data_IF_947524547601
#
_entry.id   IF_947524547601
#
_cell.length_a   1.000
_cell.length_b   1.000
_cell.length_c   1.000
_cell.angle_alpha   90.00
_cell.angle_beta   90.00
_cell.angle_gamma   90.00
#
_symmetry.space_group_name_H-M   'P 1'
#
loop_
_entity.id
_entity.type
_entity.pdbx_description
1 polymer ?
#
# COMPACT_ATOMS: atom_id res chain seq x y z
N UNK A 1 -17.20 7.71 -6.00
CA UNK A 1 -15.74 7.81 -5.40
C UNK A 1 -14.94 6.59 -5.15
N UNK A 2 -13.91 6.16 -5.47
CA UNK A 2 -13.07 4.97 -4.99
C UNK A 2 -12.92 4.80 -3.39
N UNK A 3 -13.22 3.82 -3.05
CA UNK A 3 -12.74 3.84 -1.43
C UNK A 3 -11.12 4.10 -1.43
N UNK A 4 -11.20 4.79 -0.26
CA UNK A 4 -9.45 4.97 -0.01
C UNK A 4 -8.77 3.89 0.43
N UNK A 5 -9.57 2.72 1.47
CA UNK A 5 -8.86 1.31 1.55
C UNK A 5 -8.78 -0.04 0.80
N UNK A 6 -9.29 0.31 -0.19
CA UNK A 6 -9.68 -0.28 -1.75
C UNK A 6 -8.33 0.18 -2.66
N UNK A 7 -7.53 -1.11 -3.06
CA UNK A 7 -6.64 -0.88 -3.98
C UNK A 7 -7.51 -0.66 -5.75
N UNK A 8 -6.54 0.14 -5.98
CA UNK A 8 -7.79 0.37 -7.59
C UNK A 8 -7.17 -0.47 -8.82
N UNK A 9 -6.11 -1.10 -8.48
CA UNK A 9 -5.74 -2.91 -9.32
C UNK A 9 -6.54 -3.35 -9.47
N UNK A 10 -7.00 -3.95 -8.09
CA UNK A 10 -7.56 -5.18 -7.97
C UNK A 10 -8.78 -5.48 -6.81
N UNK A 11 -9.33 -4.49 -6.56
CA UNK A 11 -10.39 -3.64 -5.50
C UNK A 11 -9.98 -4.87 -4.18
N UNK A 12 -9.02 -5.09 -3.59
CA UNK A 12 -8.91 -6.02 -2.46
C UNK A 12 -8.68 -4.44 -1.27
N UNK A 13 -8.85 -5.17 -0.21
CA UNK A 13 -8.22 -3.74 1.28
C UNK A 13 -6.45 -3.53 0.56
N UNK A 14 -6.00 -2.33 0.51
CA UNK A 14 -5.31 -1.94 -0.02
C UNK A 14 -3.57 -2.20 1.36
N UNK A 15 -4.49 -2.70 2.62
CA UNK A 15 -3.91 -2.33 3.81
C UNK A 15 -2.96 -1.32 4.52
N UNK A 16 -3.50 -0.17 3.48
CA UNK A 16 -2.73 0.99 4.21
C UNK A 16 -2.91 1.54 5.89
N UNK A 17 -2.44 1.70 6.56
CA UNK A 17 -2.43 2.34 8.03
C UNK A 17 -2.84 3.61 8.39
N UNK A 18 -2.44 4.43 6.88
CA UNK A 18 -3.37 6.18 6.71
C UNK A 18 -4.85 5.80 6.20
N UNK A 19 -5.10 4.92 5.37
CA UNK A 19 -6.79 4.77 5.16
C UNK A 19 -7.50 4.78 6.09
N UNK A 20 -7.06 4.39 7.21
CA UNK A 20 -8.15 4.00 8.48
C UNK A 20 -7.11 4.81 9.52
N UNK A 21 -8.09 6.36 9.93
CA UNK A 21 -7.74 6.85 11.51
C UNK A 21 -7.49 6.23 12.36
N UNK A 22 -8.14 5.19 12.51
CA UNK A 22 -7.61 4.26 13.80
C UNK A 22 -6.09 3.65 14.16
N UNK A 23 -5.81 3.50 12.46
CA UNK A 23 -4.35 2.80 12.81
C UNK A 23 -3.40 4.05 11.71
N UNK A 24 -4.07 5.39 11.60
CA UNK A 24 -3.13 6.28 11.30
C UNK A 24 -1.30 6.67 11.78
N UNK A 25 -2.02 6.45 13.43
CA UNK A 25 -0.80 6.82 14.08
C UNK A 25 0.97 5.37 14.16
N UNK A 26 0.14 4.10 13.10
CA UNK A 26 1.31 3.03 13.84
C UNK A 26 1.62 3.03 12.20
N UNK A 27 1.97 3.65 11.54
CA UNK A 27 2.73 3.80 10.34
C UNK A 27 2.22 2.87 8.91
N UNK A 28 2.77 2.64 8.00
CA UNK A 28 2.31 2.00 6.86
C UNK A 28 3.24 1.16 6.24
N UNK A 29 2.69 -0.21 5.73
CA UNK A 29 3.67 -1.01 5.43
C UNK A 29 4.74 -0.67 4.24
N UNK A 30 4.14 0.07 3.11
CA UNK A 30 4.37 0.99 2.31
C UNK A 30 6.01 1.90 2.52
N UNK A 31 5.64 2.42 3.89
CA UNK A 31 7.42 2.76 4.21
C UNK A 31 8.72 2.01 4.64
N UNK A 32 8.43 0.86 4.51
CA UNK A 32 9.45 -0.44 4.75
C UNK A 32 9.93 -1.01 3.34
N UNK A 33 9.03 -0.24 2.35
CA UNK A 33 9.56 -1.11 0.97
C UNK A 33 9.89 -0.51 -0.28
N UNK A 34 10.39 -0.73 -1.54
CA UNK A 34 10.71 -0.28 -2.67
C UNK A 34 9.44 -0.56 -3.42
N UNK A 35 8.51 0.62 -3.73
CA UNK A 35 7.51 0.33 -4.50
C UNK A 35 8.04 0.86 -5.98
N UNK A 36 8.09 -0.09 -7.21
CA UNK A 36 7.96 0.14 -8.37
C UNK A 36 7.37 1.63 -9.16
N UNK A 37 7.89 2.56 -9.55
CA UNK A 37 6.96 3.71 -10.18
C UNK A 37 5.95 2.90 -11.39
N UNK A 38 6.44 2.14 -11.90
CA UNK A 38 5.98 1.54 -13.47
C UNK A 38 4.94 1.00 -12.67
N UNK A 39 4.58 0.48 -11.94
CA UNK A 39 3.31 0.32 -11.52
C UNK A 39 2.24 0.78 -10.99
N UNK A 40 2.39 1.89 -10.26
CA UNK A 40 1.64 3.48 -10.19
C UNK A 40 0.96 3.71 -11.63
N UNK A 41 1.97 3.80 -12.46
CA UNK A 41 1.84 4.39 -13.62
C UNK A 41 1.15 3.70 -14.77
N UNK A 42 1.13 2.42 -14.56
CA UNK A 42 -0.13 1.30 -15.05
C UNK A 42 -1.31 1.78 -14.99
N UNK A 43 -1.50 2.49 -14.15
CA UNK A 43 -3.13 2.64 -13.54
C UNK A 43 -3.55 3.74 -14.74
N UNK A 44 -4.91 3.51 -14.50
CA UNK A 44 -5.76 4.41 -15.46
C UNK A 44 -5.74 5.88 -14.93
N UNK A 45 -5.15 6.98 -15.33
CA UNK A 45 -4.70 8.27 -15.09
C UNK A 45 -5.74 8.77 -13.72
N UNK A 46 -7.32 8.72 -13.84
CA UNK A 46 -7.99 8.87 -12.79
C UNK A 46 -8.46 8.18 -11.55
N UNK A 47 -7.46 7.17 -11.41
CA UNK A 47 -7.34 6.29 -10.27
C UNK A 47 -5.72 6.39 -9.50
N UNK A 48 -4.61 7.23 -10.38
CA UNK A 48 -3.75 7.73 -9.56
C UNK A 48 -4.13 8.53 -8.44
N UNK A 49 -3.04 8.66 -7.25
CA UNK A 49 -2.91 9.34 -6.39
C UNK A 49 -4.50 9.34 -5.55
N UNK A 50 -5.83 8.33 -5.80
CA UNK A 50 -7.03 8.17 -4.96
C UNK A 50 -6.63 7.05 -3.79
N UNK A 51 -6.06 6.64 -4.35
CA UNK A 51 -5.59 5.19 -3.02
C UNK A 51 -4.98 4.20 -3.07
N UNK A 52 -3.90 3.68 -2.02
CA UNK A 52 -2.64 2.99 -2.12
C UNK A 52 -3.32 1.63 -3.09
N UNK A 53 -1.89 1.32 -3.65
CA UNK A 53 -2.07 -0.05 -3.82
C UNK A 53 -1.86 -1.22 -2.67
N UNK A 54 -2.04 -2.36 -2.97
CA UNK A 54 -2.18 -3.63 -1.68
C UNK A 54 -0.77 -4.16 -2.21
N UNK A 55 -0.10 -4.69 -1.05
CA UNK A 55 1.07 -5.32 -1.04
C UNK A 55 1.38 -6.03 -1.90
N UNK A 56 0.66 -7.37 -2.68
CA UNK A 56 0.28 -7.97 -3.76
C UNK A 56 0.20 -6.89 -5.24
N UNK A 57 -0.62 -6.22 -5.30
CA UNK A 57 -0.56 -4.68 -6.72
C UNK A 57 0.71 -4.33 -6.30
N UNK A 58 1.05 -4.05 -5.59
CA UNK A 58 2.73 -3.67 -5.97
C UNK A 58 4.07 -4.26 -5.71
N UNK A 59 3.40 -5.96 -5.69
CA UNK A 59 4.83 -7.03 -6.02
C UNK A 59 5.97 -7.19 -4.88
N UNK A 60 5.10 -6.17 -3.71
CA UNK A 60 6.33 -6.24 -2.18
C UNK A 60 6.66 -7.50 -1.25
N UNK A 61 5.77 -8.23 -1.73
CA UNK A 61 5.77 -9.07 -0.02
C UNK A 61 6.81 -10.30 0.19
N UNK A 62 7.92 -9.87 -0.83
CA UNK A 62 9.11 -10.88 -0.55
C UNK A 62 9.91 -9.87 0.27
N UNK A 63 9.83 -8.70 -0.39
CA UNK A 63 10.49 -7.78 0.66
C UNK A 63 10.12 -7.42 1.76
N UNK A 64 8.15 -7.31 2.38
CA UNK A 64 7.64 -7.59 3.13
C UNK A 64 8.24 -8.85 4.38
N UNK A 65 8.06 -10.03 3.40
CA UNK A 65 8.91 -11.16 4.28
C UNK A 65 10.06 -10.99 4.60
N UNK A 66 11.17 -10.44 4.43
CA UNK A 66 12.32 -10.05 4.43
C UNK A 66 12.52 -8.80 5.21
N UNK A 67 11.76 -8.03 5.73
CA UNK A 67 12.04 -7.03 6.75
C UNK A 67 11.83 -7.68 7.94
N UNK A 68 13.21 -7.67 8.82
CA UNK A 68 13.19 -7.89 10.35
C UNK A 68 11.97 -7.31 10.99
N UNK A 69 11.30 -8.12 12.02
CA UNK A 69 10.42 -7.83 12.75
C UNK A 69 10.74 -6.36 13.29
N UNK A 70 10.68 -5.73 13.42
CA UNK A 70 11.10 -4.73 14.33
C UNK A 70 10.18 -4.69 15.78
N UNK A 71 11.24 -5.09 16.25
CA UNK A 71 11.27 -4.98 17.92
C UNK A 71 10.72 -3.92 18.54
N UNK A 72 9.84 -3.18 18.82
CA UNK A 72 9.55 -2.19 19.34
C UNK A 72 10.49 -2.47 20.78
N UNK A 73 11.72 -1.50 21.08
CA UNK A 73 12.01 -1.68 21.77
C UNK A 73 12.01 -0.09 22.81
#
# INVERSE_FOLDING_TARGET
>A
MPDPRHCPACGALNQCGLADPRNAAQGCWCFDVAIDPALIEALPAELRDKACLCPRCAQVDAQLKAAPTRTIR
#
